data_IF_242160878776
#
_entry.id   IF_242160878776
#
_cell.length_a   1.000
_cell.length_b   1.000
_cell.length_c   1.000
_cell.angle_alpha   90.00
_cell.angle_beta   90.00
_cell.angle_gamma   90.00
#
_symmetry.space_group_name_H-M   'P 1'
#
loop_
_entity.id
_entity.type
_entity.pdbx_description
1 polymer ?
#
# COMPACT_ATOMS: atom_id res chain seq x y z
N UNK A 1 0.16 -14.85 -13.03
CA UNK A 1 -1.09 -15.57 -12.59
C UNK A 1 -1.61 -13.74 -12.25
N UNK A 2 -2.98 -14.08 -13.08
CA UNK A 2 -3.58 -12.80 -13.22
C UNK A 2 -4.93 -13.16 -12.47
N UNK A 3 -5.11 -12.69 -11.16
CA UNK A 3 -5.95 -12.53 -9.87
C UNK A 3 -7.11 -11.52 -10.39
N UNK A 4 -7.97 -11.45 -10.56
CA UNK A 4 -9.10 -10.52 -11.21
C UNK A 4 -8.67 -9.07 -11.67
N UNK A 5 -7.35 -9.16 -12.49
CA UNK A 5 -6.97 -8.11 -13.45
C UNK A 5 -5.39 -7.70 -12.60
N UNK A 6 -5.72 -8.14 -11.33
CA UNK A 6 -4.36 -8.19 -10.91
C UNK A 6 -3.19 -9.11 -11.36
N UNK A 7 -1.58 -8.65 -11.92
CA UNK A 7 -0.55 -9.72 -12.24
C UNK A 7 0.58 -9.54 -11.33
N UNK A 8 1.17 -10.77 -10.65
CA UNK A 8 2.09 -10.23 -9.76
C UNK A 8 3.13 -11.09 -10.67
N UNK A 9 4.22 -9.88 -10.69
CA UNK A 9 5.46 -10.43 -11.89
C UNK A 9 6.16 -10.48 -10.90
N UNK A 10 7.37 -11.81 -11.48
CA UNK A 10 8.09 -12.20 -10.72
C UNK A 10 9.85 -10.74 -10.85
N UNK A 11 9.68 -10.20 -12.20
CA UNK A 11 10.56 -9.10 -11.93
C UNK A 11 10.23 -7.94 -12.50
N UNK A 12 10.98 -7.06 -12.02
CA UNK A 12 10.50 -5.47 -12.47
C UNK A 12 10.95 -5.04 -13.30
N UNK A 13 9.89 -4.50 -14.44
CA UNK A 13 10.24 -4.21 -15.30
C UNK A 13 11.59 -2.79 -15.51
N UNK A 14 12.73 -3.14 -15.92
CA UNK A 14 13.61 -1.84 -16.04
C UNK A 14 12.82 -0.78 -16.72
N UNK A 15 12.17 -0.53 -17.32
CA UNK A 15 11.52 1.02 -17.90
C UNK A 15 10.18 1.01 -16.80
N UNK A 16 10.46 2.19 -15.97
CA UNK A 16 9.28 2.34 -15.42
C UNK A 16 9.34 3.65 -14.64
N UNK A 17 8.40 4.68 -14.58
CA UNK A 17 8.54 5.51 -13.79
C UNK A 17 8.20 6.46 -12.35
N UNK A 18 8.54 5.91 -11.52
CA UNK A 18 8.13 5.97 -9.67
C UNK A 18 7.54 7.24 -9.76
N UNK A 19 6.55 7.13 -9.25
CA UNK A 19 5.50 8.08 -8.91
C UNK A 19 5.00 8.38 -6.90
N UNK A 20 5.37 7.41 -6.84
CA UNK A 20 5.74 7.70 -4.82
C UNK A 20 5.61 6.42 -4.10
N UNK A 21 5.08 6.73 -2.60
CA UNK A 21 5.20 5.56 -1.62
C UNK A 21 3.70 5.64 -1.24
N UNK A 22 3.63 4.63 -0.53
CA UNK A 22 3.02 4.28 0.80
C UNK A 22 3.27 3.91 1.67
N UNK A 23 2.95 4.67 2.79
CA UNK A 23 3.46 3.89 4.30
C UNK A 23 2.44 3.56 5.12
N UNK A 24 2.36 2.21 5.50
CA UNK A 24 1.28 1.79 7.05
C UNK A 24 2.43 1.53 8.35
N UNK A 25 1.98 2.63 9.18
CA UNK A 25 2.59 2.65 10.50
C UNK A 25 2.64 1.09 10.92
N UNK A 26 1.42 0.25 10.69
CA UNK A 26 1.08 -0.94 11.44
C UNK A 26 1.20 -0.91 13.09
N UNK A 27 -0.11 -2.12 13.36
CA UNK A 27 0.18 -1.24 15.40
C UNK A 27 0.39 -2.74 15.92
N UNK A 28 1.08 -2.63 16.86
CA UNK A 28 1.68 -3.72 17.56
C UNK A 28 0.66 -4.96 17.61
N UNK A 29 0.45 -6.12 17.07
CA UNK A 29 1.70 -6.63 16.76
C UNK A 29 1.58 -6.32 15.23
N UNK A 30 1.31 -5.81 14.33
CA UNK A 30 1.01 -5.52 13.02
C UNK A 30 2.46 -4.89 12.13
N UNK A 31 3.03 -5.09 11.32
CA UNK A 31 4.26 -4.43 10.68
C UNK A 31 3.90 -3.23 10.05
N UNK A 32 5.01 -2.90 9.99
CA UNK A 32 5.24 -1.42 9.07
C UNK A 32 5.58 -2.03 7.69
N UNK A 33 4.89 -1.35 6.70
CA UNK A 33 4.79 -1.85 5.37
C UNK A 33 5.40 -0.14 4.50
N UNK A 34 6.29 -0.50 3.59
CA UNK A 34 6.41 0.43 2.47
C UNK A 34 6.74 0.13 1.21
N UNK A 35 5.88 0.58 0.36
CA UNK A 35 5.28 -0.09 -1.29
C UNK A 35 5.46 1.12 -1.93
N UNK A 36 6.37 1.17 -3.23
CA UNK A 36 6.25 2.14 -3.73
C UNK A 36 5.23 1.98 -5.08
N UNK A 37 5.28 3.59 -6.00
CA UNK A 37 3.89 2.59 -6.63
C UNK A 37 4.52 3.57 -8.44
N UNK A 38 4.67 2.80 -9.14
CA UNK A 38 5.47 2.96 -10.38
C UNK A 38 4.32 2.97 -11.49
N UNK A 39 4.81 3.68 -12.85
CA UNK A 39 4.16 3.88 -14.13
C UNK A 39 4.68 3.06 -15.16
N UNK A 40 4.01 1.67 -15.54
CA UNK A 40 4.61 1.31 -16.60
C UNK A 40 4.13 1.17 -17.79
N UNK A 41 4.50 1.94 -18.86
CA UNK A 41 3.09 2.24 -20.35
C UNK A 41 2.16 2.37 -19.40
N UNK A 42 0.94 2.08 -20.08
CA UNK A 42 -0.24 2.77 -19.30
C UNK A 42 -0.64 2.62 -18.25
N UNK A 43 0.11 1.46 -17.32
CA UNK A 43 0.01 0.20 -16.04
C UNK A 43 0.55 0.66 -15.23
N UNK A 44 -0.18 0.85 -13.76
CA UNK A 44 0.32 0.92 -12.43
C UNK A 44 0.76 -0.60 -12.20
N UNK A 45 1.81 -0.46 -11.31
CA UNK A 45 2.76 -1.30 -10.46
C UNK A 45 3.09 -0.75 -9.26
N UNK A 46 2.36 -1.54 -8.38
CA UNK A 46 3.18 -1.82 -6.87
C UNK A 46 4.02 -2.86 -6.44
N UNK A 47 5.09 -2.26 -5.96
CA UNK A 47 6.18 -2.85 -5.49
C UNK A 47 7.01 -2.46 -3.66
N UNK A 48 6.51 -3.87 -3.23
CA UNK A 48 6.84 -3.94 -1.75
C UNK A 48 8.22 -3.50 -1.59
N UNK A 49 8.38 -2.49 -0.83
CA UNK A 49 9.73 -2.27 -0.66
C UNK A 49 10.74 -3.09 0.91
N UNK A 50 9.37 -2.58 1.90
CA UNK A 50 9.88 -3.52 2.95
C UNK A 50 8.56 -3.70 4.06
N UNK A 51 8.31 -4.83 4.76
CA UNK A 51 7.71 -4.64 5.76
C UNK A 51 8.32 -5.50 7.19
N UNK A 52 8.17 -4.50 8.05
CA UNK A 52 8.89 -4.54 9.10
C UNK A 52 8.38 -4.77 10.51
N UNK A 53 9.03 -5.57 11.30
CA UNK A 53 8.20 -5.47 12.90
C UNK A 53 8.77 -4.45 13.88
N UNK A 54 7.87 -4.35 14.86
CA UNK A 54 8.38 -3.56 15.59
C UNK A 54 9.56 -2.35 15.60
N UNK A 55 9.36 -1.28 15.23
CA UNK A 55 10.07 -0.13 14.67
C UNK A 55 9.82 0.59 15.76
N UNK A 56 10.56 1.56 16.18
CA UNK A 56 10.46 2.78 16.82
C UNK A 56 10.02 3.93 15.76
N UNK A 57 9.32 4.86 16.04
CA UNK A 57 9.40 5.83 15.49
C UNK A 57 11.04 6.57 14.47
N UNK A 58 12.10 6.40 15.54
CA UNK A 58 12.88 6.99 15.09
C UNK A 58 13.54 5.46 13.47
N UNK A 59 13.67 4.54 14.08
CA UNK A 59 14.16 3.46 13.24
C UNK A 59 13.15 3.80 11.79
N UNK A 60 11.52 4.26 11.60
CA UNK A 60 10.98 3.95 10.90
C UNK A 60 11.91 5.30 10.00
N UNK A 61 11.83 6.81 10.66
CA UNK A 61 12.40 7.65 10.34
C UNK A 61 14.26 7.15 8.78
N UNK A 62 14.85 6.60 9.91
CA UNK A 62 15.93 6.00 9.33
C UNK A 62 15.98 5.25 8.19
N UNK A 63 15.03 4.16 8.63
CA UNK A 63 14.35 3.66 7.43
C UNK A 63 14.24 4.10 6.05
N UNK A 64 12.90 5.15 6.03
CA UNK A 64 12.60 5.81 5.14
C UNK A 64 13.75 6.64 4.20
N UNK A 65 14.68 7.04 5.28
CA UNK A 65 15.79 7.69 4.70
C UNK A 65 16.40 7.18 4.07
N UNK A 66 16.84 5.73 3.97
CA UNK A 66 17.90 5.01 3.39
C UNK A 66 17.14 4.33 1.70
N UNK A 67 15.97 4.26 2.12
CA UNK A 67 14.91 3.15 0.83
C UNK A 67 14.54 4.28 0.15
N UNK A 68 13.98 5.72 0.60
CA UNK A 68 13.31 6.55 -0.16
C UNK A 68 14.24 8.08 -0.73
N UNK A 69 13.80 7.99 -2.09
CA UNK A 69 14.74 9.54 -2.84
C UNK A 69 14.46 10.03 -2.48
N UNK A 70 15.29 11.33 -2.27
CA UNK A 70 14.79 12.59 -1.20
C UNK A 70 14.00 13.59 -2.62
N UNK A 71 12.57 13.80 -1.72
CA UNK A 71 12.12 14.68 -2.68
C UNK A 71 10.58 13.71 -3.37
N UNK A 72 10.83 12.68 -3.06
CA UNK A 72 9.65 11.41 -3.17
C UNK A 72 8.64 11.94 -2.35
N UNK A 73 7.61 12.21 -2.95
CA UNK A 73 6.34 11.58 -2.10
C UNK A 73 5.67 10.68 -1.71
N UNK A 74 6.10 10.52 0.04
CA UNK A 74 5.17 9.31 0.77
C UNK A 74 3.66 9.61 1.23
N UNK A 75 2.93 9.22 0.62
CA UNK A 75 1.59 8.84 1.20
C UNK A 75 0.90 7.39 2.31
N UNK A 76 1.12 8.96 3.45
CA UNK A 76 1.19 7.89 4.75
C UNK A 76 -0.31 7.15 5.33
N UNK A 77 -0.34 6.02 5.77
CA UNK A 77 -2.29 6.56 6.90
C UNK A 77 -1.65 7.19 7.86
N UNK A 78 -2.72 7.65 8.53
CA UNK A 78 -2.83 8.45 9.49
C UNK A 78 -3.47 8.24 10.85
N UNK A 79 -3.28 6.70 11.07
CA UNK A 79 -3.36 6.53 12.24
C UNK A 79 -2.14 6.78 13.33
N UNK A 80 -0.89 7.53 12.62
CA UNK A 80 0.03 7.62 13.90
C UNK A 80 0.73 9.35 13.37
N UNK A 81 -0.15 10.20 13.29
CA UNK A 81 0.30 11.79 12.69
C UNK A 81 1.48 12.02 13.66
N UNK A 82 1.45 11.71 14.83
CA UNK A 82 2.51 12.50 15.74
C UNK A 82 3.91 11.83 14.90
N UNK A 83 4.01 10.49 14.09
CA UNK A 83 5.09 10.15 13.51
C UNK A 83 4.90 11.20 11.94
N UNK A 84 4.04 11.18 11.17
CA UNK A 84 3.76 12.23 10.50
C UNK A 84 4.50 13.15 11.02
N UNK A 85 4.36 14.17 11.62
CA UNK A 85 5.00 15.05 12.02
C UNK A 85 6.12 14.92 12.35
N UNK A 86 6.83 14.10 13.16
CA UNK A 86 8.46 13.78 13.31
C UNK A 86 9.12 13.75 11.97
N UNK A 87 8.47 12.75 11.00
CA UNK A 87 9.08 12.56 9.41
C UNK A 87 9.33 14.15 9.21
N UNK A 88 8.12 14.58 8.95
CA UNK A 88 7.90 16.18 8.16
C UNK A 88 8.97 16.58 8.65
N UNK A 89 9.22 17.29 10.41
CA UNK A 89 10.53 17.77 10.71
C UNK A 89 11.92 17.11 10.07
N UNK A 90 12.11 16.20 9.83
CA UNK A 90 13.11 15.33 9.67
C UNK A 90 13.54 15.91 7.94
N UNK A 91 12.71 16.61 7.40
CA UNK A 91 12.59 16.95 5.65
C UNK A 91 12.11 15.50 5.19
N UNK A 92 11.41 14.99 5.43
CA UNK A 92 10.95 13.64 4.31
C UNK A 92 9.27 14.90 4.06
N UNK A 93 9.48 14.35 2.66
CA UNK A 93 8.20 14.77 2.38
C UNK A 93 6.89 13.65 2.61
N UNK A 94 5.88 13.89 2.89
CA UNK A 94 5.08 13.18 3.83
C UNK A 94 3.80 13.41 4.19
N UNK A 95 2.83 12.91 3.65
CA UNK A 95 0.99 13.21 3.68
C UNK A 95 0.28 12.27 4.14
N UNK A 96 -0.68 12.67 4.77
CA UNK A 96 -1.49 11.72 5.33
C UNK A 96 -2.50 11.08 4.56
N UNK A 97 -3.01 10.60 4.28
CA UNK A 97 -3.92 9.75 3.78
C UNK A 97 -5.17 9.76 4.45
N UNK A 98 -6.83 10.00 3.75
CA UNK A 98 -7.97 10.20 4.14
C UNK A 98 -8.43 8.97 3.46
N UNK A 99 -8.50 7.57 4.59
CA UNK A 99 -8.64 6.30 4.39
C UNK A 99 -10.47 5.59 3.41
N UNK A 100 -11.18 6.59 3.42
CA UNK A 100 -12.72 6.86 3.19
C UNK A 100 -12.23 7.69 1.63
N UNK A 101 -12.58 6.87 0.90
CA UNK A 101 -13.15 7.45 -0.13
C UNK A 101 -14.91 7.09 -0.50
N UNK A 102 -15.37 8.86 -0.61
CA UNK A 102 -16.82 8.66 -1.05
C UNK A 102 -16.79 8.80 -2.74
N UNK A 103 -16.92 7.23 -3.54
CA UNK A 103 -16.96 7.82 -4.97
C UNK A 103 -18.75 7.07 -5.08
N UNK A 104 -19.26 8.53 -5.64
CA UNK A 104 -20.71 8.67 -6.29
C UNK A 104 -21.46 8.89 -4.82
N UNK A 105 -20.96 8.98 -3.70
CA UNK A 105 -21.35 9.21 -2.58
C UNK A 105 -21.91 7.66 -1.62
N UNK A 106 -20.55 6.89 -1.66
CA UNK A 106 -20.86 5.53 -1.38
C UNK A 106 -19.42 5.32 -0.90
N UNK A 107 -19.43 4.77 0.44
CA UNK A 107 -17.93 4.56 0.72
C UNK A 107 -17.63 3.16 0.23
N UNK A 108 -16.37 3.15 -0.69
CA UNK A 108 -15.89 2.11 -1.19
C UNK A 108 -15.07 1.08 -0.24
N UNK A 109 -15.51 -0.33 0.05
CA UNK A 109 -14.54 -0.71 1.40
C UNK A 109 -13.08 -1.29 0.50
N UNK A 110 -12.70 -1.99 1.22
CA UNK A 110 -11.13 -2.87 0.26
C UNK A 110 -11.27 -3.45 -0.73
N UNK A 111 -12.50 -3.82 -0.44
CA UNK A 111 -12.38 -5.53 -2.04
C UNK A 111 -12.45 -4.51 -3.37
N UNK A 112 -13.63 -3.28 -2.82
CA UNK A 112 -14.17 -2.86 -4.01
C UNK A 112 -13.03 -2.11 -4.39
N UNK A 113 -12.00 -1.45 -3.95
CA UNK A 113 -11.22 -0.52 -4.53
C UNK A 113 -9.86 -1.56 -5.50
N UNK A 114 -9.16 -2.79 -4.65
CA UNK A 114 -9.04 -4.12 -5.28
C UNK A 114 -9.33 -4.31 -6.80
N UNK A 115 -10.88 -4.77 -6.92
CA UNK A 115 -11.34 -4.77 -7.77
C UNK A 115 -11.24 -3.67 -8.96
N UNK A 116 -11.26 -2.41 -8.64
CA UNK A 116 -11.11 -1.03 -9.17
C UNK A 116 -9.78 -1.19 -9.87
N UNK A 117 -8.60 -1.33 -8.71
CA UNK A 117 -7.22 -1.37 -9.40
C UNK A 117 -7.40 -2.54 -10.21
N UNK A 118 -7.91 -3.77 -10.08
CA UNK A 118 -7.57 -4.84 -11.32
C UNK A 118 -8.12 -4.51 -12.71
N UNK A 119 -9.56 -3.08 -12.64
CA UNK A 119 -9.35 -2.86 -13.60
C UNK A 119 -8.65 -2.02 -14.59
N UNK A 120 -7.64 -1.58 -14.12
CA UNK A 120 -6.38 -0.99 -14.65
C UNK A 120 -5.29 -1.64 -15.11
N UNK A 121 -5.36 -3.34 -15.27
CA UNK A 121 -4.76 -3.73 -15.01
C UNK A 121 -3.45 -4.02 -14.26
N UNK A 122 -3.46 -3.60 -12.70
CA UNK A 122 -2.62 -3.43 -11.60
C UNK A 122 -1.83 -4.48 -11.65
N UNK A 123 0.01 -4.15 -11.98
CA UNK A 123 1.04 -5.13 -11.33
C UNK A 123 1.15 -4.90 -10.18
N UNK A 124 1.48 -6.00 -9.57
CA UNK A 124 2.40 -6.54 -8.37
C UNK A 124 3.65 -6.80 -8.27
N UNK A 125 4.42 -6.27 -7.77
CA UNK A 125 5.77 -7.57 -7.22
C UNK A 125 5.83 -7.03 -5.35
N UNK A 126 5.79 -8.10 -5.27
CA UNK A 126 6.07 -8.65 -3.27
C UNK A 126 5.17 -9.81 -2.83
N UNK A 127 6.60 -10.60 -1.97
CA UNK A 127 6.06 -11.94 -1.71
C UNK A 127 4.56 -11.42 -0.77
N UNK A 128 4.61 -10.48 0.16
CA UNK A 128 3.66 -10.19 1.13
C UNK A 128 2.29 -9.50 1.04
N UNK A 129 2.57 -8.79 -0.48
CA UNK A 129 1.85 -8.27 -1.22
C UNK A 129 0.64 -9.24 -1.97
N UNK A 130 1.61 -10.05 -2.36
CA UNK A 130 0.59 -11.39 -2.89
C UNK A 130 0.19 -12.23 -1.78
N UNK A 131 0.66 -13.01 -1.03
CA UNK A 131 -0.12 -13.12 0.57
C UNK A 131 -1.31 -12.27 1.02
N UNK A 132 -0.92 -11.32 0.97
CA UNK A 132 -2.10 -10.43 1.48
C UNK A 132 -3.50 -10.29 0.20
N UNK A 133 -2.97 -10.29 -0.49
CA UNK A 133 -4.74 -10.18 -1.94
C UNK A 133 -4.94 -11.93 -2.09
N UNK A 134 -4.33 -12.74 -1.93
CA UNK A 134 -4.74 -14.02 -1.89
C UNK A 134 -5.98 -14.13 -0.57
N UNK A 135 -5.25 -13.91 0.34
CA UNK A 135 -6.16 -13.74 1.75
C UNK A 135 -6.90 -13.11 1.43
N UNK A 136 -7.64 -12.05 0.86
CA UNK A 136 -8.78 -11.25 0.98
C UNK A 136 -9.47 -12.07 -0.19
N UNK A 137 -8.74 -12.46 -1.69
CA UNK A 137 -9.41 -13.35 -2.24
C UNK A 137 -10.09 -14.67 -1.83
N UNK A 138 -9.78 -15.86 -0.87
CA UNK A 138 -9.88 -16.14 -0.23
C UNK A 138 -11.31 -16.04 0.95
N UNK A 139 -10.93 -15.73 1.50
CA UNK A 139 -12.27 -14.54 2.38
C UNK A 139 -13.44 -14.26 1.56
N UNK A 140 -13.30 -13.51 0.69
CA UNK A 140 -14.39 -13.43 -0.18
C UNK A 140 -15.04 -14.75 -0.56
N UNK A 141 -14.26 -15.42 -1.63
CA UNK A 141 -14.86 -16.81 -1.97
C UNK A 141 -15.69 -17.38 -1.29
N UNK A 142 -15.08 -17.43 0.24
CA UNK A 142 -15.36 -18.48 1.14
C UNK A 142 -16.58 -18.32 1.32
N UNK A 143 -17.34 -16.87 1.90
CA UNK A 143 -18.30 -16.32 1.78
C UNK A 143 -19.35 -15.68 1.60
N UNK A 144 -19.05 -15.37 -0.13
CA UNK A 144 -19.93 -14.95 -0.75
C UNK A 144 -19.97 -12.89 -0.42
N UNK A 145 -19.60 -13.07 0.96
CA UNK A 145 -19.38 -11.35 1.16
C UNK A 145 -18.15 -11.07 1.77
N UNK A 146 -17.43 -9.63 1.23
CA UNK A 146 -16.36 -9.62 2.49
C UNK A 146 -16.51 -9.64 3.66
N UNK A 147 -15.84 -10.11 4.16
CA UNK A 147 -15.59 -10.04 5.84
C UNK A 147 -14.90 -9.19 6.41
N UNK A 148 -15.45 -8.62 7.40
CA UNK A 148 -14.35 -7.12 7.91
C UNK A 148 -13.61 -7.74 9.06
N UNK A 149 -13.45 -9.25 9.12
CA UNK A 149 -12.37 -10.07 10.22
C UNK A 149 -11.23 -10.52 9.41
N UNK A 150 -10.90 -10.32 8.47
CA UNK A 150 -9.23 -10.39 7.73
C UNK A 150 -8.56 -10.40 9.05
N UNK A 151 -7.59 -11.17 9.52
CA UNK A 151 -6.63 -10.77 10.30
C UNK A 151 -5.82 -9.57 9.89
N UNK A 152 -5.97 -8.64 10.96
CA UNK A 152 -5.30 -7.08 10.55
C UNK A 152 -3.75 -7.08 10.19
N UNK A 153 -3.26 -8.39 10.62
CA UNK A 153 -1.84 -8.53 9.89
C UNK A 153 -1.58 -8.53 8.62
N UNK A 154 -2.56 -8.62 7.72
CA UNK A 154 -2.37 -9.36 6.64
C UNK A 154 -3.00 -8.25 5.31
N UNK A 155 -3.49 -7.19 6.05
CA UNK A 155 -3.89 -6.07 4.86
C UNK A 155 -2.98 -4.95 5.02
N UNK A 156 -1.95 -4.76 5.26
CA UNK A 156 -0.84 -3.65 5.42
C UNK A 156 -0.30 -3.21 3.77
N UNK A 157 -0.25 -4.05 3.15
CA UNK A 157 0.47 -3.93 1.61
C UNK A 157 -0.70 -3.20 0.80
N UNK A 158 -1.71 -4.05 0.95
CA UNK A 158 -3.05 -3.73 0.37
C UNK A 158 -3.35 -1.74 0.62
N UNK A 159 -3.52 -1.51 2.28
CA UNK A 159 -4.59 -0.61 2.46
C UNK A 159 -3.20 0.88 2.12
N UNK A 160 -1.88 0.21 2.16
CA UNK A 160 -0.82 1.15 1.15
C UNK A 160 -0.85 1.64 0.13
N UNK A 161 -1.20 0.31 -0.91
CA UNK A 161 -1.92 0.79 -2.24
C UNK A 161 -2.98 1.81 -2.66
N UNK A 162 -3.99 1.72 -1.82
CA UNK A 162 -5.06 2.27 -1.97
C UNK A 162 -4.72 3.53 -1.10
N UNK A 163 -3.92 3.64 -0.17
CA UNK A 163 -3.63 5.06 0.09
C UNK A 163 -2.91 6.14 -1.28
N UNK A 164 -2.07 5.53 -1.58
CA UNK A 164 -1.04 6.35 -2.53
C UNK A 164 -1.89 6.08 -4.12
N UNK A 165 -2.93 5.58 -4.44
CA UNK A 165 -3.90 5.47 -5.71
C UNK A 165 -4.58 6.60 -5.57
N UNK A 166 -5.13 7.02 -4.58
CA UNK A 166 -5.67 8.17 -3.72
C UNK A 166 -5.23 9.25 -4.25
N UNK A 167 -4.07 9.38 -4.73
CA UNK A 167 -3.12 10.71 -4.68
C UNK A 167 -2.20 10.57 -6.16
N UNK A 168 -2.59 9.75 -6.86
CA UNK A 168 -2.38 9.61 -8.10
C UNK A 168 -4.16 9.81 -9.38
#
# INVERSE_FOLDING_TARGET
NIFNGWEFVETLPEQRELMGYGLDFGFRPDPCALVSLWKVDDRLLACEEWVKYELTPQEIINQIQQTVPTHSLIVADNARPEIIREMQMAGIQVIPCVKQENIGGQKVGVMGQLEKMGEYKFMAYGKTLEEEYLDYRFAESKDGTFQSKIPSGNDHCIMVLDASEGYT
#
